data_IF_005557949501
#
_entry.id   IF_005557949501
#
_cell.length_a   1.000
_cell.length_b   1.000
_cell.length_c   1.000
_cell.angle_alpha   90.00
_cell.angle_beta   90.00
_cell.angle_gamma   90.00
#
_symmetry.space_group_name_H-M   'P 1'
#
loop_
_entity.id
_entity.type
_entity.pdbx_description
1 polymer ?
#
# COMPACT_ATOMS: atom_id res chain seq x y z
N UNK A 1 9.53 -8.62 -3.19
CA UNK A 1 8.66 -9.59 -2.35
C UNK A 1 8.85 -10.96 -2.80
N UNK A 2 9.08 -11.80 -2.49
CA UNK A 2 8.81 -13.33 -3.01
C UNK A 2 8.24 -14.02 -1.84
N UNK A 3 7.69 -15.25 -2.92
CA UNK A 3 7.32 -16.13 -2.24
C UNK A 3 5.66 -16.33 -0.54
N UNK A 4 6.60 -16.35 0.28
CA UNK A 4 5.75 -16.17 1.36
C UNK A 4 5.23 -14.71 1.83
N UNK A 5 6.21 -13.46 1.53
CA UNK A 5 5.95 -12.47 2.10
C UNK A 5 4.72 -11.92 0.65
N UNK A 6 5.17 -11.98 0.00
CA UNK A 6 4.09 -11.62 -1.06
C UNK A 6 2.59 -12.32 -1.21
N UNK A 7 2.58 -13.51 -0.48
CA UNK A 7 1.27 -13.98 -0.21
C UNK A 7 0.73 -13.26 1.00
N UNK A 8 1.61 -12.61 1.34
CA UNK A 8 1.00 -12.03 2.46
C UNK A 8 0.10 -11.25 3.04
N UNK A 9 1.24 -9.97 1.94
CA UNK A 9 0.73 -8.87 0.81
C UNK A 9 0.16 -8.77 0.27
N UNK A 10 -0.86 -9.46 -0.28
CA UNK A 10 -1.80 -9.71 -1.60
C UNK A 10 -2.73 -10.26 -0.36
N UNK A 11 -3.16 -10.95 0.77
CA UNK A 11 -3.51 -11.22 1.66
C UNK A 11 -4.43 -9.71 2.48
N UNK A 12 -3.28 -8.85 3.10
CA UNK A 12 -2.88 -7.56 3.33
C UNK A 12 -4.23 -6.74 2.44
N UNK A 13 -4.06 -6.59 1.08
CA UNK A 13 -5.11 -5.91 0.34
C UNK A 13 -6.42 -6.00 0.59
N UNK A 14 -6.35 -7.92 0.15
CA UNK A 14 -8.13 -7.97 0.26
C UNK A 14 -8.52 -7.94 1.62
N UNK A 15 -7.74 -8.10 2.83
CA UNK A 15 -8.64 -8.09 4.03
C UNK A 15 -8.67 -6.38 4.15
N UNK A 16 -7.89 -5.34 3.74
CA UNK A 16 -8.21 -3.95 3.60
C UNK A 16 -9.31 -2.99 3.22
N UNK A 17 -9.77 -4.28 1.48
CA UNK A 17 -10.72 -4.19 0.65
C UNK A 17 -11.73 -4.58 1.42
N UNK A 18 -12.06 -5.86 2.15
CA UNK A 18 -13.33 -6.05 2.85
C UNK A 18 -13.38 -5.18 4.46
N UNK A 19 -12.99 -4.32 4.62
CA UNK A 19 -13.19 -3.77 5.38
C UNK A 19 -13.59 -2.45 4.98
N UNK A 20 -13.32 -2.20 3.70
CA UNK A 20 -13.65 -1.07 3.33
C UNK A 20 -15.33 -1.03 2.77
N UNK A 21 -15.60 -2.40 2.77
CA UNK A 21 -17.58 -2.75 2.00
C UNK A 21 -18.56 -2.13 3.16
N UNK A 22 -18.41 -2.08 4.61
CA UNK A 22 -19.72 -1.99 5.00
C UNK A 22 -19.48 -0.22 5.25
N UNK A 23 -18.66 0.31 4.87
CA UNK A 23 -18.64 1.66 4.76
C UNK A 23 -18.87 2.16 3.55
N UNK A 24 -19.18 1.47 2.40
CA UNK A 24 -19.01 2.15 1.29
C UNK A 24 -18.33 2.85 0.66
N UNK A 25 -16.75 2.67 1.38
CA UNK A 25 -15.88 3.16 0.76
C UNK A 25 -14.86 2.57 -0.52
N UNK A 26 -14.53 3.12 -1.43
CA UNK A 26 -13.72 2.31 -2.37
C UNK A 26 -11.97 2.47 -2.21
N UNK A 27 -11.93 1.17 -2.85
CA UNK A 27 -10.58 1.05 -2.54
C UNK A 27 -9.57 1.21 -3.91
N UNK A 28 -8.87 1.89 -4.15
CA UNK A 28 -7.84 1.78 -5.32
C UNK A 28 -6.04 1.53 -5.03
N UNK A 29 -6.02 0.00 -6.34
CA UNK A 29 -5.18 -0.82 -5.26
C UNK A 29 -3.78 0.05 -6.19
N UNK A 30 -2.68 -0.09 -5.67
CA UNK A 30 -1.45 0.12 -6.75
C UNK A 30 -0.61 -0.73 -6.40
N UNK A 31 -0.01 -1.49 -7.92
CA UNK A 31 0.72 -2.36 -7.73
C UNK A 31 1.93 -1.35 -7.95
N UNK A 32 2.99 -1.83 -7.85
CA UNK A 32 4.70 -1.50 -7.85
C UNK A 32 5.42 -2.34 -8.48
N UNK A 33 5.93 -2.61 -9.65
CA UNK A 33 7.04 -3.72 -9.88
C UNK A 33 7.53 -2.51 -10.42
N UNK A 34 8.09 -3.12 -11.87
CA UNK A 34 8.74 -2.71 -13.01
C UNK A 34 7.69 -1.33 -13.37
N UNK A 35 6.76 -1.62 -13.73
CA UNK A 35 5.25 -0.70 -14.26
C UNK A 35 4.26 -0.57 -12.93
N UNK A 36 3.66 0.21 -12.77
CA UNK A 36 2.85 0.73 -12.07
C UNK A 36 1.18 0.05 -12.45
N UNK A 37 0.58 -0.98 -12.17
CA UNK A 37 -0.78 -1.49 -12.23
C UNK A 37 -1.49 -0.74 -11.54
N UNK A 38 -2.68 -0.22 -12.00
CA UNK A 38 -3.90 0.28 -10.92
C UNK A 38 -5.15 -0.89 -11.30
N UNK A 39 -6.09 -0.74 -10.08
CA UNK A 39 -7.45 -1.49 -10.01
C UNK A 39 -8.21 -0.24 -9.25
N UNK A 40 -9.47 -0.07 -9.74
CA UNK A 40 -10.29 0.43 -8.95
C UNK A 40 -11.64 -0.30 -8.48
N UNK A 41 -11.83 -0.97 -6.56
CA UNK A 41 -12.44 -1.62 -6.07
C UNK A 41 -13.58 -0.81 -5.91
N UNK A 42 -14.82 -0.15 -6.65
CA UNK A 42 -16.21 -0.17 -5.73
C UNK A 42 -16.82 -0.36 -5.36
N UNK A 43 -17.29 -1.64 -5.91
CA UNK A 43 -18.15 -3.09 -5.17
C UNK A 43 -17.32 -4.18 -5.13
N UNK A 44 -16.93 -4.32 -3.96
CA UNK A 44 -15.84 -5.57 -3.45
C UNK A 44 -16.48 -6.79 -4.13
N UNK A 45 -17.87 -7.38 -3.59
CA UNK A 45 -18.52 -8.42 -4.07
C UNK A 45 -18.62 -8.23 -5.42
N UNK A 46 -19.15 -7.39 -6.31
CA UNK A 46 -19.01 -6.99 -7.53
C UNK A 46 -17.43 -7.46 -8.19
N UNK A 47 -16.72 -6.62 -7.66
CA UNK A 47 -15.41 -6.52 -7.83
C UNK A 47 -13.94 -7.98 -7.89
N UNK A 48 -14.72 -8.17 -7.15
CA UNK A 48 -13.83 -9.52 -6.14
C UNK A 48 -12.88 -10.68 -7.67
N UNK A 49 -13.82 -10.60 -8.08
CA UNK A 49 -13.07 -11.88 -9.52
C UNK A 49 -12.19 -10.89 -9.74
N UNK A 50 -12.23 -9.47 -10.53
CA UNK A 50 -10.90 -8.78 -10.97
C UNK A 50 -9.90 -8.34 -10.00
N UNK A 51 -10.29 -8.31 -8.29
CA UNK A 51 -9.01 -7.95 -7.63
C UNK A 51 -8.04 -9.66 -7.66
N UNK A 52 -9.12 -10.50 -7.54
CA UNK A 52 -8.29 -11.88 -7.73
C UNK A 52 -7.46 -11.90 -8.90
N UNK A 53 -8.05 -12.22 -9.81
CA UNK A 53 -6.58 -11.74 -11.23
C UNK A 53 -5.66 -11.02 -11.09
N UNK A 54 -6.04 -9.54 -10.49
CA UNK A 54 -5.15 -8.38 -10.55
C UNK A 54 -3.80 -9.03 -9.42
N UNK A 55 -4.40 -9.53 -8.38
CA UNK A 55 -3.46 -10.06 -7.00
C UNK A 55 -2.85 -11.26 -7.76
N UNK A 56 -3.55 -12.13 -8.68
CA UNK A 56 -2.86 -13.17 -8.77
C UNK A 56 -1.58 -13.41 -9.74
N UNK A 57 -1.61 -11.60 -10.87
CA UNK A 57 -0.47 -11.75 -11.40
C UNK A 57 0.54 -11.26 -10.78
N UNK A 58 1.95 -11.85 -11.18
CA UNK A 58 3.55 -12.09 -10.65
C UNK A 58 4.03 -10.41 -10.87
N UNK A 59 4.18 -10.14 -9.92
CA UNK A 59 5.04 -8.87 -10.13
C UNK A 59 6.35 -8.52 -9.88
N UNK A 60 7.00 -9.11 -10.56
CA UNK A 60 8.64 -9.51 -10.93
C UNK A 60 9.31 -7.74 -10.83
N UNK A 61 10.26 -7.40 -10.41
CA UNK A 61 11.34 -6.48 -10.76
C UNK A 61 11.00 -4.92 -9.67
N UNK A 62 11.17 -3.98 -10.13
CA UNK A 62 11.52 -2.91 -9.16
C UNK A 62 11.07 -2.79 -7.93
N UNK A 63 11.73 -2.22 -6.94
CA UNK A 63 11.99 -2.03 -5.09
C UNK A 63 11.63 -0.45 -5.19
N UNK A 64 11.62 -0.09 -6.17
CA UNK A 64 11.20 1.31 -5.54
C UNK A 64 9.64 1.91 -5.54
N UNK A 65 9.25 2.09 -4.19
CA UNK A 65 7.84 2.34 -4.53
C UNK A 65 7.29 4.07 -4.72
N UNK A 66 8.28 4.77 -4.78
CA UNK A 66 8.19 6.27 -5.68
C UNK A 66 7.13 6.49 -6.66
N UNK A 67 6.90 5.97 -7.47
CA UNK A 67 6.40 6.12 -8.74
C UNK A 67 4.60 5.79 -8.37
N UNK A 68 4.34 4.75 -7.22
CA UNK A 68 3.58 4.44 -6.94
C UNK A 68 2.53 5.62 -6.07
N UNK A 69 4.08 6.12 -5.07
CA UNK A 69 3.55 6.89 -3.84
C UNK A 69 2.76 8.43 -4.86
N UNK A 70 3.66 8.80 -6.11
CA UNK A 70 3.23 9.95 -6.91
C UNK A 70 1.47 9.72 -6.90
N UNK A 71 1.43 8.38 -7.53
CA UNK A 71 0.12 8.10 -8.29
C UNK A 71 -0.93 8.17 -7.14
N UNK A 72 -0.88 8.17 -6.24
CA UNK A 72 -1.69 7.72 -4.74
C UNK A 72 -1.80 9.50 -4.62
N UNK A 73 -0.66 10.57 -4.84
CA UNK A 73 -0.66 11.50 -4.40
C UNK A 73 -1.96 12.50 -5.53
N UNK A 74 -1.49 12.08 -6.68
CA UNK A 74 -2.54 12.57 -8.03
C UNK A 74 -3.55 12.31 -8.24
N UNK A 75 -4.19 11.13 -7.23
CA UNK A 75 -5.47 10.68 -7.13
C UNK A 75 -6.14 11.17 -6.20
N UNK A 76 -5.48 11.70 -4.95
CA UNK A 76 -5.80 12.31 -3.49
C UNK A 76 -6.13 13.89 -4.02
N UNK A 77 -5.79 14.28 -4.65
CA UNK A 77 -6.04 15.48 -5.78
C UNK A 77 -7.27 15.84 -6.46
N UNK A 78 -8.08 14.40 -6.93
CA UNK A 78 -8.81 14.98 -7.51
C UNK A 78 -10.11 14.29 -6.74
N UNK A 79 -11.53 15.07 -7.07
CA UNK A 79 -12.35 14.83 -6.89
C UNK A 79 -12.86 13.09 -6.36
N UNK A 80 -13.59 12.98 -5.10
CA UNK A 80 -14.00 11.94 -4.71
C UNK A 80 -12.77 10.79 -3.97
N UNK A 81 -11.83 11.40 -4.14
CA UNK A 81 -10.07 10.72 -3.23
C UNK A 81 -9.92 11.69 -2.33
N UNK A 82 -10.59 12.83 -2.16
CA UNK A 82 -10.19 14.05 -0.26
C UNK A 82 -10.50 13.28 0.23
N UNK A 83 -9.46 12.97 1.11
CA UNK A 83 -9.15 12.33 2.34
C UNK A 83 -9.28 10.94 2.60
N UNK A 84 -8.34 11.19 1.30
CA UNK A 84 -8.12 8.91 1.51
C UNK A 84 -6.98 8.69 2.03
N UNK A 85 -7.05 7.60 2.75
CA UNK A 85 -6.17 7.13 3.83
C UNK A 85 -4.96 6.31 2.63
N UNK A 86 -3.93 6.11 2.77
CA UNK A 86 -2.72 5.73 1.85
C UNK A 86 -2.13 4.48 2.76
N UNK A 87 -2.01 2.97 2.42
CA UNK A 87 -1.52 2.25 3.41
C UNK A 87 -0.52 1.68 1.92
N UNK A 88 0.67 1.60 2.85
CA UNK A 88 1.68 1.26 2.22
C UNK A 88 1.68 -0.23 2.39
N UNK A 89 2.50 -1.18 1.56
CA UNK A 89 2.17 -2.49 1.96
C UNK A 89 4.07 -3.31 1.57
N UNK A 90 5.12 -3.16 2.63
CA UNK A 90 6.21 -3.72 1.49
C UNK A 90 6.88 -4.12 2.34
N UNK A 91 7.91 -4.83 2.25
CA UNK A 91 9.26 -5.31 3.33
C UNK A 91 10.51 -3.45 3.21
N UNK A 92 9.69 -2.34 2.55
CA UNK A 92 10.52 -1.36 2.57
C UNK A 92 12.02 -1.28 2.55
N UNK A 93 12.33 -2.16 1.69
CA UNK A 93 14.08 -2.66 1.21
C UNK A 93 13.97 -1.75 0.20
N UNK A 94 13.94 -0.49 -0.21
CA UNK A 94 13.61 0.07 -1.54
C UNK A 94 14.63 1.37 -1.24
N UNK A 95 14.96 2.23 -2.13
CA UNK A 95 15.90 3.37 -2.33
C UNK A 95 15.05 4.55 -1.41
N UNK A 96 15.94 5.65 -0.59
CA UNK A 96 15.00 6.67 0.15
C UNK A 96 14.58 7.24 -0.65
N UNK A 97 13.00 8.29 -0.47
CA UNK A 97 11.86 9.15 -0.79
C UNK A 97 13.01 10.43 -1.64
N UNK A 98 12.95 10.89 -2.38
CA UNK A 98 13.67 12.72 -2.62
C UNK A 98 12.76 13.33 -1.65
N UNK A 99 13.25 14.76 -1.33
CA UNK A 99 12.75 15.54 -0.72
C UNK A 99 11.62 16.57 -1.31
N UNK A 100 11.49 15.85 -2.55
CA UNK A 100 10.20 16.73 -3.43
C UNK A 100 9.32 15.48 -2.69
N UNK A 101 9.41 14.13 -2.82
CA UNK A 101 8.35 13.42 -2.70
C UNK A 101 8.04 13.69 -1.21
N UNK A 102 8.88 13.65 -0.34
CA UNK A 102 9.04 14.08 1.00
C UNK A 102 7.66 15.03 1.24
N UNK A 103 8.33 16.01 0.97
CA UNK A 103 7.30 17.67 0.51
C UNK A 103 5.66 16.98 0.33
N UNK A 104 5.77 16.70 -0.99
CA UNK A 104 4.44 16.14 -1.01
C UNK A 104 3.33 15.64 -0.44
N UNK A 105 4.47 14.81 0.27
CA UNK A 105 3.28 13.66 1.36
C UNK A 105 2.97 14.46 2.31
N UNK A 106 4.01 15.26 2.93
CA UNK A 106 3.48 16.35 4.38
C UNK A 106 2.27 16.90 3.68
N UNK A 107 2.32 17.94 2.35
CA UNK A 107 1.20 18.44 1.95
C UNK A 107 0.17 18.13 2.15
N UNK A 108 -0.24 16.28 1.36
CA UNK A 108 -0.92 15.67 1.39
C UNK A 108 -1.65 15.50 2.80
N UNK A 109 -0.68 15.42 4.00
CA UNK A 109 -1.44 15.11 5.16
C UNK A 109 -1.89 16.50 5.98
N UNK A 110 -1.64 17.44 5.67
CA UNK A 110 -2.35 18.46 5.75
C UNK A 110 -3.54 18.91 5.29
N UNK A 111 -3.45 18.11 4.29
CA UNK A 111 -4.82 18.34 3.85
C UNK A 111 -6.13 17.18 4.08
N UNK A 112 -5.65 16.13 5.25
CA UNK A 112 -6.34 15.06 5.93
C UNK A 112 -6.49 13.70 5.46
N UNK A 113 -5.54 13.68 4.59
CA UNK A 113 -4.95 12.66 4.43
C UNK A 113 -4.34 11.59 5.14
N UNK A 114 -4.44 10.68 5.50
CA UNK A 114 -3.48 10.13 6.48
C UNK A 114 -2.45 8.82 5.66
N UNK A 115 -1.29 8.49 6.02
CA UNK A 115 -0.70 7.59 5.53
C UNK A 115 -0.41 6.60 6.75
N UNK A 116 -0.66 5.36 6.27
CA UNK A 116 0.39 3.96 7.17
C UNK A 116 0.99 2.99 6.31
N UNK A 117 1.38 2.73 7.20
CA UNK A 117 2.76 1.34 6.83
C UNK A 117 2.29 -0.29 7.35
N UNK A 118 2.34 -1.26 6.50
CA UNK A 118 2.00 -2.14 6.84
C UNK A 118 3.72 -3.25 6.34
N UNK A 119 4.87 -3.50 7.46
CA UNK A 119 5.96 -3.97 6.66
C UNK A 119 5.99 -5.05 7.07
N UNK A 120 6.58 -6.12 6.06
CA UNK A 120 6.55 -7.40 6.11
C UNK A 120 8.01 -8.01 6.01
N UNK A 121 8.52 -8.71 7.01
CA UNK A 121 9.97 -8.36 7.17
C UNK A 121 10.34 -7.98 8.24
N UNK A 122 12.14 -7.25 8.46
CA UNK A 122 13.01 -7.02 9.64
C UNK A 122 11.96 -5.71 8.97
N UNK A 123 11.54 -4.80 9.81
CA UNK A 123 11.43 -3.14 10.26
C UNK A 123 13.07 -2.45 10.14
N UNK A 124 12.95 -1.97 8.61
CA UNK A 124 14.18 -0.96 8.23
C UNK A 124 14.27 -0.04 8.72
N UNK A 125 15.06 0.63 9.09
CA UNK A 125 15.11 2.23 9.40
C UNK A 125 14.80 2.97 7.66
N UNK A 126 13.74 3.46 7.37
CA UNK A 126 13.40 4.20 6.41
C UNK A 126 12.84 5.40 6.63
N UNK A 127 12.95 6.98 5.86
CA UNK A 127 12.06 7.63 5.93
C UNK A 127 10.59 7.58 5.17
N UNK A 128 10.67 6.49 4.19
CA UNK A 128 9.32 6.28 4.23
C UNK A 128 8.14 5.76 5.57
N UNK A 129 8.89 4.98 6.64
CA UNK A 129 7.84 4.82 7.71
C UNK A 129 7.76 6.06 8.51
N UNK A 130 9.21 7.09 8.29
CA UNK A 130 8.60 8.05 9.41
C UNK A 130 7.94 9.12 8.70
N UNK A 131 7.23 8.91 7.34
CA UNK A 131 5.80 9.47 6.88
C UNK A 131 5.11 9.61 7.39
N UNK A 132 5.12 7.68 8.09
CA UNK A 132 3.84 7.09 8.09
C UNK A 132 3.30 7.79 9.37
N UNK A 133 1.88 7.89 9.69
CA UNK A 133 1.40 8.21 11.13
C UNK A 133 0.96 7.12 11.89
N UNK A 134 1.14 5.46 11.15
CA UNK A 134 1.27 4.22 12.36
C UNK A 134 1.94 3.33 11.39
N UNK A 135 2.60 2.48 11.81
CA UNK A 135 2.91 1.13 10.77
C UNK A 135 2.27 0.14 11.77
N UNK A 136 2.67 -1.27 11.13
CA UNK A 136 2.30 -2.23 11.75
C UNK A 136 3.22 -3.19 10.94
N UNK A 137 4.08 -4.15 12.03
CA UNK A 137 5.14 -4.73 11.73
C UNK A 137 4.18 -6.41 12.12
N UNK A 138 4.32 -7.02 10.33
CA UNK A 138 3.60 -8.39 10.17
C UNK A 138 4.53 -9.61 10.54
N UNK A 139 6.05 -9.08 11.17
CA UNK A 139 6.71 -10.17 12.05
C UNK A 139 5.90 -10.98 12.49
N UNK A 140 5.52 -12.28 11.72
CA UNK A 140 5.47 -13.86 12.22
C UNK A 140 6.83 -14.47 12.98
N UNK A 141 6.94 -13.39 14.45
CA UNK A 141 7.90 -14.50 14.95
C UNK A 141 7.44 -15.91 14.83
N UNK A 142 8.38 -16.93 14.00
CA UNK A 142 7.94 -18.16 14.39
C UNK A 142 8.11 -18.25 16.46
N UNK A 143 7.25 -17.83 17.06
CA UNK A 143 6.97 -18.55 18.37
C UNK A 143 7.57 -19.99 18.40
N UNK A 144 8.63 -20.37 18.61
CA UNK A 144 8.76 -21.38 18.97
C UNK A 144 8.36 -22.20 19.78
N UNK A 145 7.17 -22.53 19.94
CA UNK A 145 6.38 -23.23 21.39
C UNK A 145 7.24 -24.67 21.38
N UNK A 146 7.98 -24.21 22.84
CA UNK A 146 8.56 -24.97 23.60
C UNK A 146 7.59 -26.36 23.60
#
# INVERSE_FOLDING_TARGET
MQGRREILAKSAVLAIARLTEPTCRKCYVINFAEDIRCLLVKDLKADLPLLAEFLNQRFDGGTDVAPAVREALQLIRTNGWKRSDVVLISDFEMPPPTDELLESVRQAKLRESSFYGVVFGSVPETEYLGLCDRYWDMNISSSSTR
#
